data_IF_584569040951
#
_entry.id   IF_584569040951
#
_cell.length_a   1.000
_cell.length_b   1.000
_cell.length_c   1.000
_cell.angle_alpha   90.00
_cell.angle_beta   90.00
_cell.angle_gamma   90.00
#
_symmetry.space_group_name_H-M   'P 1'
#
loop_
_entity.id
_entity.type
_entity.pdbx_description
1 polymer ?
#
# COMPACT_ATOMS: atom_id res chain seq x y z
N UNK A 1 14.56 -58.31 -6.01
CA UNK A 1 13.76 -57.29 -4.80
C UNK A 1 14.63 -55.73 -5.03
N UNK A 2 15.41 -55.55 -6.00
CA UNK A 2 16.04 -54.34 -5.91
C UNK A 2 15.32 -53.23 -6.97
N UNK A 3 15.20 -53.80 -7.55
CA UNK A 3 14.42 -52.99 -8.78
C UNK A 3 13.33 -52.24 -8.69
N UNK A 4 12.41 -52.59 -7.27
CA UNK A 4 11.43 -51.59 -6.54
C UNK A 4 12.30 -50.74 -5.59
N UNK A 5 13.03 -51.35 -5.33
CA UNK A 5 13.70 -50.40 -4.27
C UNK A 5 14.20 -48.98 -4.95
N UNK A 6 14.90 -48.86 -6.19
CA UNK A 6 15.43 -48.28 -7.16
C UNK A 6 14.13 -46.87 -7.73
N UNK A 7 13.32 -47.59 -7.55
CA UNK A 7 11.78 -47.08 -7.99
C UNK A 7 11.93 -46.57 -7.16
N UNK A 8 11.25 -46.45 -5.90
CA UNK A 8 11.47 -46.08 -4.72
C UNK A 8 12.11 -44.68 -4.32
N UNK A 9 13.75 -45.16 -4.84
CA UNK A 9 14.71 -44.31 -4.75
C UNK A 9 14.26 -42.96 -5.58
N UNK A 10 13.48 -43.14 -7.00
CA UNK A 10 13.75 -42.11 -7.64
C UNK A 10 12.35 -41.15 -7.64
N UNK A 11 11.34 -41.47 -7.07
CA UNK A 11 10.22 -40.99 -6.34
C UNK A 11 10.57 -39.70 -5.22
N UNK A 12 11.39 -40.48 -3.83
CA UNK A 12 11.53 -39.71 -3.41
C UNK A 12 12.82 -38.69 -3.56
N UNK A 13 13.34 -38.73 -4.27
CA UNK A 13 14.68 -37.58 -5.25
C UNK A 13 13.73 -37.03 -5.75
N UNK A 14 12.56 -36.92 -6.59
CA UNK A 14 11.85 -36.05 -7.57
C UNK A 14 10.92 -35.52 -6.47
N UNK A 15 10.29 -36.09 -5.13
CA UNK A 15 9.75 -35.24 -4.22
C UNK A 15 10.65 -34.52 -4.11
N UNK A 16 11.77 -34.49 -3.46
CA UNK A 16 12.09 -33.41 -2.45
C UNK A 16 12.54 -32.48 -3.46
N UNK A 17 12.93 -32.30 -4.86
CA UNK A 17 13.44 -31.65 -6.01
C UNK A 17 12.02 -30.50 -5.94
N UNK A 18 11.02 -31.21 -6.28
CA UNK A 18 10.09 -30.26 -5.82
C UNK A 18 9.69 -29.40 -4.83
N UNK A 19 9.74 -29.67 -3.69
CA UNK A 19 9.82 -29.07 -2.57
C UNK A 19 10.74 -27.83 -2.80
N UNK A 20 12.11 -27.88 -3.17
CA UNK A 20 13.01 -27.09 -3.08
C UNK A 20 13.32 -26.06 -4.23
N UNK A 21 11.67 -26.12 -4.98
CA UNK A 21 11.94 -24.66 -5.86
C UNK A 21 10.36 -24.16 -5.37
N UNK A 22 9.90 -24.11 -4.36
CA UNK A 22 8.77 -22.86 -3.81
C UNK A 22 9.84 -22.03 -2.68
N UNK A 23 10.50 -21.25 -3.71
CA UNK A 23 10.86 -19.64 -3.52
C UNK A 23 9.58 -18.77 -3.71
N UNK A 24 9.44 -18.52 -2.31
CA UNK A 24 8.70 -17.32 -2.01
C UNK A 24 8.64 -16.08 -2.77
N UNK A 25 8.51 -16.15 -3.96
CA UNK A 25 7.89 -14.66 -5.07
C UNK A 25 7.21 -13.81 -4.15
N UNK A 26 8.47 -12.61 -3.61
CA UNK A 26 7.60 -11.51 -2.41
C UNK A 26 7.40 -10.71 -4.17
N UNK A 27 5.63 -10.67 -4.22
CA UNK A 27 5.19 -9.92 -5.09
C UNK A 27 5.39 -8.35 -4.57
N UNK A 28 6.36 -7.34 -5.06
CA UNK A 28 6.73 -6.09 -5.04
C UNK A 28 5.10 -5.42 -5.09
N UNK A 29 4.42 -5.23 -3.85
CA UNK A 29 3.28 -4.16 -4.20
C UNK A 29 4.29 -2.44 -4.62
N UNK A 30 3.47 -1.95 -5.78
CA UNK A 30 4.15 -0.55 -5.73
C UNK A 30 2.76 0.56 -5.60
N UNK A 31 2.90 1.31 -4.72
CA UNK A 31 1.69 2.08 -4.53
C UNK A 31 1.55 3.24 -5.72
N UNK A 32 0.51 3.23 -6.05
CA UNK A 32 0.29 4.26 -7.17
C UNK A 32 0.39 5.84 -6.92
N UNK A 33 1.22 6.61 -7.59
CA UNK A 33 2.11 7.95 -7.86
C UNK A 33 0.68 8.56 -8.16
N UNK A 34 0.16 9.78 -7.03
CA UNK A 34 -1.29 10.40 -7.42
C UNK A 34 -0.70 12.40 -7.89
N UNK A 35 0.88 12.79 -7.38
CA UNK A 35 1.64 14.01 -7.47
C UNK A 35 3.02 13.67 -7.62
N UNK A 36 3.55 14.50 -8.28
CA UNK A 36 4.68 14.74 -8.09
C UNK A 36 4.89 16.29 -7.52
N UNK A 37 5.93 16.41 -6.41
CA UNK A 37 6.19 18.15 -5.84
C UNK A 37 7.37 18.01 -6.28
N UNK A 38 8.16 18.97 -6.94
CA UNK A 38 9.76 19.05 -6.95
C UNK A 38 10.56 17.67 -6.95
N UNK A 39 11.03 17.61 -6.21
CA UNK A 39 11.65 16.57 -5.82
C UNK A 39 11.61 14.84 -5.12
N UNK A 40 10.05 15.39 -4.61
CA UNK A 40 9.09 14.39 -3.79
C UNK A 40 8.10 14.09 -4.67
N UNK A 41 7.56 12.76 -4.18
CA UNK A 41 5.99 12.57 -4.44
C UNK A 41 4.98 11.68 -3.80
N UNK A 42 4.03 12.22 -4.06
CA UNK A 42 3.01 11.92 -2.86
C UNK A 42 1.86 10.41 -3.62
N UNK A 43 1.99 9.25 -2.95
CA UNK A 43 1.49 8.47 -3.26
C UNK A 43 -0.14 8.56 -2.97
N UNK A 44 -0.84 7.72 -3.26
CA UNK A 44 -2.23 7.33 -2.95
C UNK A 44 -2.26 6.89 -1.78
N UNK A 45 -1.60 6.07 -1.24
CA UNK A 45 -1.57 5.94 0.27
C UNK A 45 -1.44 6.78 1.46
N UNK A 46 -0.52 7.96 1.02
CA UNK A 46 -0.69 8.75 2.07
C UNK A 46 -1.75 9.65 1.57
N UNK A 47 -2.20 10.04 0.68
CA UNK A 47 -3.66 10.84 0.24
C UNK A 47 -4.77 10.20 0.64
N UNK A 48 -4.48 9.19 1.33
CA UNK A 48 -5.88 8.28 1.47
C UNK A 48 -5.68 7.96 3.53
N UNK A 49 -4.56 8.11 4.18
CA UNK A 49 -4.39 8.47 5.21
C UNK A 49 -4.84 9.57 5.27
N UNK A 50 -4.55 10.98 4.78
CA UNK A 50 -5.34 11.96 5.20
C UNK A 50 -6.78 11.97 4.79
N UNK A 51 -7.54 11.61 4.11
CA UNK A 51 -8.65 11.34 3.94
C UNK A 51 -9.03 10.63 5.18
N UNK A 52 -8.83 9.44 5.46
CA UNK A 52 -9.02 8.54 6.67
C UNK A 52 -9.25 9.48 7.89
N UNK A 53 -8.14 10.32 8.36
CA UNK A 53 -7.81 11.32 8.94
C UNK A 53 -9.14 12.30 8.87
N UNK A 54 -9.50 12.68 7.81
CA UNK A 54 -10.70 13.75 7.77
C UNK A 54 -12.00 13.18 8.01
N UNK A 55 -12.28 12.17 7.72
CA UNK A 55 -13.31 11.31 8.33
C UNK A 55 -13.84 11.16 9.82
N UNK A 56 -12.65 10.76 9.83
CA UNK A 56 -12.46 10.39 12.25
C UNK A 56 -12.80 12.03 12.41
N UNK A 57 -12.12 12.96 12.05
CA UNK A 57 -12.36 14.33 12.30
C UNK A 57 -13.75 14.58 12.42
N UNK A 58 -14.77 14.37 11.19
CA UNK A 58 -16.13 14.73 10.95
C UNK A 58 -16.36 14.22 11.87
N UNK A 59 -16.34 12.81 12.51
CA UNK A 59 -16.82 12.12 13.27
C UNK A 59 -17.19 12.44 14.83
N UNK A 60 -16.13 12.93 14.99
CA UNK A 60 -15.39 13.10 16.12
C UNK A 60 -16.32 14.60 16.49
N UNK A 61 -15.60 15.94 15.23
CA UNK A 61 -15.51 17.30 15.95
C UNK A 61 -17.30 17.58 15.16
N UNK A 62 -17.79 16.94 13.88
CA UNK A 62 -18.91 17.37 13.44
C UNK A 62 -20.22 16.25 14.06
N UNK A 63 -20.10 15.71 14.71
CA UNK A 63 -20.94 14.13 14.65
C UNK A 63 -21.49 13.87 13.66
N UNK A 64 -20.87 13.27 12.74
CA UNK A 64 -21.44 12.85 11.64
C UNK A 64 -21.67 11.39 11.13
N UNK A 65 -22.67 10.86 10.79
CA UNK A 65 -22.49 9.30 10.96
C UNK A 65 -21.34 8.69 10.24
N UNK A 66 -20.76 7.38 10.37
CA UNK A 66 -19.49 7.13 9.66
C UNK A 66 -19.63 6.84 8.26
N UNK A 67 -20.83 6.83 7.62
CA UNK A 67 -20.78 6.41 6.20
C UNK A 67 -21.30 8.22 5.58
N UNK A 68 -21.46 9.28 6.26
CA UNK A 68 -21.51 10.90 5.84
C UNK A 68 -19.98 11.02 5.77
N UNK A 69 -19.67 11.34 6.64
CA UNK A 69 -17.91 11.47 7.27
C UNK A 69 -17.13 11.13 6.16
N UNK A 70 -17.25 9.71 5.47
CA UNK A 70 -16.27 9.27 4.94
C UNK A 70 -16.74 9.58 3.51
N UNK A 71 -17.92 9.69 3.01
CA UNK A 71 -18.38 10.52 1.96
C UNK A 71 -18.09 11.81 2.13
N UNK A 72 -17.88 12.65 2.86
CA UNK A 72 -17.40 14.03 2.71
C UNK A 72 -16.22 13.90 2.86
N UNK A 73 -15.05 13.62 3.79
CA UNK A 73 -14.61 13.19 3.47
C UNK A 73 -13.89 12.78 1.93
N UNK A 74 -13.87 11.79 1.46
CA UNK A 74 -13.99 11.29 -0.24
C UNK A 74 -14.30 13.05 -0.90
N UNK A 75 -14.96 13.77 -0.82
CA UNK A 75 -15.44 15.03 -1.53
C UNK A 75 -14.51 15.59 -1.43
N UNK A 76 -13.89 15.96 -0.01
CA UNK A 76 -12.35 16.58 0.15
C UNK A 76 -11.24 16.03 -0.39
N UNK A 77 -11.33 15.03 -1.31
CA UNK A 77 -10.17 15.02 -1.73
C UNK A 77 -9.10 14.96 -2.30
N UNK A 78 -9.39 16.27 -3.03
CA UNK A 78 -8.54 16.77 -3.75
C UNK A 78 -8.34 18.41 -3.14
N UNK A 79 -8.82 19.15 -2.20
CA UNK A 79 -8.35 20.01 -1.09
C UNK A 79 -7.60 19.23 -0.20
N UNK A 80 -7.82 18.16 0.36
CA UNK A 80 -6.34 18.04 0.88
C UNK A 80 -5.13 17.14 -0.03
N UNK A 81 -5.39 16.51 -1.10
CA UNK A 81 -3.66 16.93 -1.95
C UNK A 81 -3.77 18.27 -2.14
N UNK A 82 -4.22 19.24 -2.03
CA UNK A 82 -3.68 20.43 -2.74
C UNK A 82 -3.18 21.28 -0.98
N UNK A 83 -3.76 20.94 -0.40
CA UNK A 83 -3.44 20.81 1.24
C UNK A 83 -1.83 20.65 1.41
N UNK A 84 -1.52 19.27 0.91
CA UNK A 84 -0.53 18.43 1.22
C UNK A 84 0.58 18.77 0.30
N UNK A 85 0.19 19.41 -0.95
CA UNK A 85 1.33 19.96 -1.84
C UNK A 85 1.66 20.97 -1.19
N UNK A 86 0.90 21.95 -1.05
CA UNK A 86 1.33 23.49 -0.19
C UNK A 86 2.17 23.29 0.96
N UNK A 87 2.09 22.40 1.71
CA UNK A 87 2.51 22.00 2.93
C UNK A 87 4.07 21.76 2.03
N UNK A 88 4.25 20.44 1.44
CA UNK A 88 5.45 20.12 1.09
C UNK A 88 6.10 21.64 0.41
N UNK A 89 5.57 22.92 -0.22
CA UNK A 89 6.41 23.50 -0.59
C UNK A 89 6.60 24.86 0.02
N UNK A 90 5.87 24.49 1.07
CA UNK A 90 6.05 25.61 2.36
C UNK A 90 7.32 24.87 2.85
N UNK A 91 7.31 23.61 3.33
CA UNK A 91 8.72 22.70 4.05
C UNK A 91 10.28 23.26 3.26
N UNK A 92 10.31 22.38 1.64
CA UNK A 92 11.37 22.96 1.24
C UNK A 92 11.31 24.66 1.08
N UNK A 93 10.76 25.66 0.71
CA UNK A 93 11.04 27.06 0.50
C UNK A 93 11.43 27.79 1.98
N UNK A 94 11.60 27.07 3.46
CA UNK A 94 11.88 27.16 4.51
C UNK A 94 13.40 26.70 5.01
N UNK A 95 13.87 25.48 4.08
CA UNK A 95 15.20 24.20 3.90
C UNK A 95 16.11 25.28 2.84
N UNK A 96 15.82 26.02 2.43
CA UNK A 96 16.92 26.84 1.48
C UNK A 96 16.74 28.19 1.69
#
# INVERSE_FOLDING_TARGET
MDMMRHVGAYLTICLLLLTSGLTNATARTFDKIVAYVNDDIVTKRELDVLVNQRAIELQQVYRFSEREARNEAERQRSELLDRLIRQMLLLEAALT
#
